data_IF_735607837175
#
_entry.id   IF_735607837175
#
_cell.length_a   1.000
_cell.length_b   1.000
_cell.length_c   1.000
_cell.angle_alpha   90.00
_cell.angle_beta   90.00
_cell.angle_gamma   90.00
#
_symmetry.space_group_name_H-M   'P 1'
#
loop_
_entity.id
_entity.type
_entity.pdbx_description
1 polymer ?
#
# COMPACT_ATOMS: atom_id res chain seq x y z
N UNK A 1 -3.59 -1.10 -7.06
CA UNK A 1 -2.16 -1.46 -6.36
C UNK A 1 -1.45 -0.18 -6.13
N UNK A 2 -1.31 0.65 -7.09
CA UNK A 2 -0.16 2.38 -6.76
C UNK A 2 -1.26 2.89 -5.31
N UNK A 3 -2.22 3.38 -4.78
CA UNK A 3 -2.49 3.93 -4.08
C UNK A 3 -2.30 2.94 -2.83
N UNK A 4 -2.77 1.88 -2.14
CA UNK A 4 -2.04 1.45 -1.28
C UNK A 4 -0.37 1.24 -0.40
N UNK A 5 -0.14 1.20 -1.56
CA UNK A 5 1.25 1.32 -1.72
C UNK A 5 1.97 2.55 -1.64
N UNK A 6 1.58 3.52 -2.50
CA UNK A 6 1.87 4.92 -1.69
C UNK A 6 1.19 5.23 0.12
N UNK A 7 0.15 4.60 -0.19
CA UNK A 7 -0.74 5.04 1.40
C UNK A 7 0.22 4.04 2.43
N UNK A 8 0.75 2.96 1.99
CA UNK A 8 1.72 2.66 3.10
C UNK A 8 3.13 2.86 3.35
N UNK A 9 3.61 3.55 2.63
CA UNK A 9 4.79 4.31 2.74
C UNK A 9 4.54 5.24 3.24
N UNK A 10 3.53 6.35 2.82
CA UNK A 10 3.12 7.53 3.91
C UNK A 10 3.04 7.41 5.41
N UNK A 11 2.61 6.29 5.65
CA UNK A 11 2.11 5.76 6.76
C UNK A 11 3.37 5.17 7.80
N UNK A 12 4.29 4.85 7.05
CA UNK A 12 5.32 4.60 8.19
C UNK A 12 6.52 5.80 8.00
N UNK A 13 6.90 6.80 7.01
CA UNK A 13 6.84 7.95 7.27
C UNK A 13 6.74 8.78 8.12
N UNK A 14 4.81 8.75 8.46
CA UNK A 14 4.67 9.51 9.56
C UNK A 14 4.83 9.38 10.86
N UNK A 15 4.65 7.54 10.93
CA UNK A 15 5.05 7.17 12.30
C UNK A 15 6.76 7.21 12.64
N UNK A 16 7.32 6.93 11.49
CA UNK A 16 9.14 7.50 12.07
C UNK A 16 9.48 8.83 12.25
N UNK A 17 8.41 10.10 11.40
CA UNK A 17 8.36 11.57 11.94
C UNK A 17 8.30 11.31 13.12
N UNK A 18 6.79 11.38 13.56
CA UNK A 18 6.49 10.66 14.83
C UNK A 18 7.25 10.58 16.24
N UNK A 19 8.61 9.57 15.66
CA UNK A 19 9.46 8.49 16.48
C UNK A 19 10.60 9.71 16.28
N UNK A 20 11.04 10.46 15.45
CA UNK A 20 12.15 10.94 15.52
C UNK A 20 12.29 12.84 15.42
N UNK A 21 11.08 13.36 15.28
CA UNK A 21 10.54 14.46 15.84
C UNK A 21 10.11 15.45 17.20
N UNK A 22 11.25 15.63 17.75
CA UNK A 22 10.60 16.03 18.98
C UNK A 22 10.14 17.65 18.71
N UNK A 23 8.49 17.45 18.70
CA UNK A 23 8.01 19.11 18.87
C UNK A 23 7.80 19.65 20.14
N UNK A 24 7.67 20.58 20.27
CA UNK A 24 7.47 21.10 21.60
C UNK A 24 5.74 20.88 21.90
N UNK A 25 5.59 20.02 22.84
CA UNK A 25 4.00 19.21 23.09
C UNK A 25 3.84 17.63 22.66
N UNK A 26 5.28 17.15 22.57
CA UNK A 26 5.84 15.88 21.83
C UNK A 26 5.06 14.86 22.58
N UNK A 27 4.45 14.44 23.74
CA UNK A 27 3.64 13.59 24.14
C UNK A 27 2.25 13.67 24.00
N UNK A 28 1.49 14.63 23.63
CA UNK A 28 0.31 15.12 23.21
C UNK A 28 0.27 14.95 21.51
N UNK A 29 1.08 15.30 21.18
CA UNK A 29 1.37 15.08 19.33
C UNK A 29 1.70 13.44 19.26
N UNK A 30 2.42 12.72 19.58
CA UNK A 30 2.88 11.44 19.53
C UNK A 30 1.36 10.51 19.73
N UNK A 31 1.15 11.08 21.17
CA UNK A 31 -0.76 9.93 21.62
C UNK A 31 -1.49 10.21 20.03
N UNK A 32 -1.40 10.83 19.57
CA UNK A 32 -2.23 10.91 18.52
C UNK A 32 -1.79 10.04 17.26
N UNK A 33 -0.45 10.93 16.78
CA UNK A 33 -0.37 10.62 15.23
C UNK A 33 0.25 9.07 15.05
N UNK A 34 0.85 8.29 16.15
CA UNK A 34 1.00 7.13 16.29
C UNK A 34 -0.22 6.12 15.98
N UNK A 35 -1.46 6.09 16.47
CA UNK A 35 -2.59 5.75 16.52
C UNK A 35 -3.19 5.56 15.06
N UNK A 36 -3.09 6.73 14.63
CA UNK A 36 -3.52 7.56 13.32
C UNK A 36 -2.84 6.75 12.17
N UNK A 37 -1.37 6.97 12.13
CA UNK A 37 -0.09 6.32 11.21
C UNK A 37 -0.65 4.95 11.29
N UNK A 38 -0.93 4.22 12.30
CA UNK A 38 -1.61 2.78 12.37
C UNK A 38 -2.40 2.18 11.87
N UNK A 39 -3.44 3.42 11.87
CA UNK A 39 -4.61 3.24 11.04
C UNK A 39 -4.68 3.35 9.87
N UNK A 40 -3.69 4.18 9.24
CA UNK A 40 -3.39 4.64 7.80
C UNK A 40 -3.09 3.28 7.27
N UNK A 41 -1.59 2.92 7.77
CA UNK A 41 -0.89 1.53 7.77
C UNK A 41 -1.85 0.21 6.95
N UNK A 42 -3.19 0.05 8.24
CA UNK A 42 -3.96 -0.62 8.65
C UNK A 42 -5.30 -0.82 6.55
N UNK A 43 -5.20 0.91 6.55
CA UNK A 43 -5.77 1.11 5.85
C UNK A 43 -5.39 0.83 4.16
N UNK A 44 -4.20 1.14 4.40
CA UNK A 44 -3.06 0.85 2.93
C UNK A 44 -3.42 -0.89 2.89
N UNK A 45 -3.03 -1.65 3.98
CA UNK A 45 -2.64 -2.49 3.76
C UNK A 45 -3.81 -3.64 2.92
N UNK A 46 -5.08 -3.28 3.42
CA UNK A 46 -6.41 -3.44 3.16
C UNK A 46 -6.84 -3.47 1.79
N UNK A 47 -6.55 -1.90 1.36
CA UNK A 47 -6.31 -1.74 -0.04
C UNK A 47 -6.03 -2.55 -1.09
N UNK A 48 -4.35 -2.73 -0.69
CA UNK A 48 -3.70 -3.68 -1.17
C UNK A 48 -3.92 -5.13 -1.61
N UNK A 49 -4.32 -5.97 -0.15
CA UNK A 49 -4.97 -7.23 -0.18
C UNK A 49 -6.30 -7.04 -0.94
N UNK A 50 -6.83 -6.03 -1.00
CA UNK A 50 -8.24 -5.89 -1.80
C UNK A 50 -7.81 -6.30 -3.69
N UNK A 51 -6.78 -5.25 -3.59
CA UNK A 51 -6.54 -5.07 -5.13
C UNK A 51 -6.00 -6.32 -6.14
N UNK A 52 -5.07 -7.31 -4.92
CA UNK A 52 -4.39 -8.18 -4.92
C UNK A 52 -5.18 -9.14 -5.84
N UNK A 53 -6.50 -9.56 -4.73
CA UNK A 53 -7.48 -10.67 -4.76
C UNK A 53 -8.01 -10.20 -5.61
N UNK A 54 -8.67 -8.73 -6.51
CA UNK A 54 -8.93 -8.45 -7.60
C UNK A 54 -8.57 -8.26 -8.79
N UNK A 55 -7.46 -8.01 -8.69
CA UNK A 55 -6.75 -8.52 -9.95
C UNK A 55 -6.71 -9.71 -10.49
N UNK A 56 -7.61 -10.06 -11.70
CA UNK A 56 -7.82 -11.15 -12.14
C UNK A 56 -6.98 -11.72 -12.97
N UNK A 57 -6.11 -12.70 -13.05
CA UNK A 57 -4.86 -12.44 -14.37
C UNK A 57 -5.38 -13.37 -15.60
N UNK A 58 -6.26 -12.64 -16.41
CA UNK A 58 -7.39 -12.97 -17.75
C UNK A 58 -6.52 -12.01 -18.57
N UNK A 59 -5.66 -12.46 -20.01
CA UNK A 59 -5.74 -13.72 -20.34
C UNK A 59 -4.14 -14.03 -21.37
N UNK A 60 -3.64 -15.19 -20.55
CA UNK A 60 -2.47 -15.47 -21.54
C UNK A 60 -2.97 -15.69 -23.14
N UNK A 61 -2.70 -14.93 -24.20
CA UNK A 61 -3.16 -15.15 -25.38
C UNK A 61 -2.31 -16.59 -26.17
N UNK A 62 -3.05 -17.92 -25.61
CA UNK A 62 -2.45 -18.81 -26.61
C UNK A 62 -1.78 -19.00 -27.83
N UNK A 63 -0.81 -19.12 -28.28
CA UNK A 63 -0.03 -18.81 -29.06
C UNK A 63 -0.68 -18.96 -30.75
N UNK A 64 -0.14 -18.35 -31.53
CA UNK A 64 -0.69 -18.15 -32.86
C UNK A 64 -0.88 -19.36 -33.65
N UNK A 65 -1.70 -19.42 -34.94
CA UNK A 65 -1.99 -20.45 -35.54
C UNK A 65 -0.72 -20.84 -36.04
N UNK A 66 -0.26 -22.18 -36.07
CA UNK A 66 0.58 -23.13 -36.64
C UNK A 66 -0.08 -23.27 -37.73
N UNK A 67 0.08 -23.03 -38.91
CA UNK A 67 -0.55 -23.02 -40.01
C UNK A 67 0.48 -23.19 -41.16
N UNK A 68 1.44 -24.44 -41.61
CA UNK A 68 1.89 -24.09 -42.92
C UNK A 68 1.16 -25.30 -43.20
N UNK A 69 0.55 -25.44 -44.06
CA UNK A 69 1.20 -27.15 -45.03
C UNK A 69 1.06 -25.84 -46.73
N UNK A 70 2.24 -26.86 -47.43
CA UNK A 70 2.68 -27.09 -48.43
C UNK A 70 2.58 -26.25 -49.92
#
# INVERSE_FOLDING_TARGET
MLTGAVLLAAAEQAYSHANLVQFPNHIEARSVLIPASLAFLCLGFLILTWGLLTENPKSTPSSPPSGKPS
#
